data_IF_727170857607
#
_entry.id   IF_727170857607
#
_cell.length_a   1.000
_cell.length_b   1.000
_cell.length_c   1.000
_cell.angle_alpha   90.00
_cell.angle_beta   90.00
_cell.angle_gamma   90.00
#
_symmetry.space_group_name_H-M   'P 1'
#
loop_
_entity.id
_entity.type
_entity.pdbx_description
1 polymer ?
#
# COMPACT_ATOMS: atom_id res chain seq x y z
N UNK A 1 24.13 -29.76 -49.74
CA UNK A 1 24.53 -31.38 -49.77
C UNK A 1 24.09 -31.73 -47.83
N UNK A 2 23.42 -32.48 -47.58
CA UNK A 2 23.44 -34.02 -47.61
C UNK A 2 24.21 -33.65 -46.10
N UNK A 3 24.03 -34.98 -44.86
CA UNK A 3 23.94 -36.22 -44.41
C UNK A 3 23.19 -35.82 -43.06
N UNK A 4 22.08 -36.30 -42.50
CA UNK A 4 21.78 -37.63 -42.43
C UNK A 4 22.23 -39.08 -42.02
N UNK A 5 22.29 -39.11 -40.70
CA UNK A 5 22.12 -40.44 -40.21
C UNK A 5 21.48 -40.71 -38.75
N UNK A 6 20.37 -40.87 -38.68
CA UNK A 6 20.13 -42.83 -38.50
C UNK A 6 20.52 -43.01 -36.64
N UNK A 7 19.23 -43.16 -35.98
CA UNK A 7 18.58 -43.86 -34.95
C UNK A 7 19.34 -45.42 -34.87
N UNK A 8 19.17 -45.46 -33.44
CA UNK A 8 18.95 -46.74 -33.28
C UNK A 8 17.91 -47.04 -31.92
N UNK A 9 17.58 -47.53 -31.85
CA UNK A 9 16.25 -48.00 -30.71
C UNK A 9 16.92 -49.21 -29.83
N UNK A 10 17.06 -48.61 -28.65
CA UNK A 10 17.37 -50.48 -27.78
C UNK A 10 15.87 -50.14 -26.94
N UNK A 11 15.27 -51.26 -26.63
CA UNK A 11 14.16 -51.66 -25.90
C UNK A 11 14.74 -52.63 -25.06
N UNK A 12 14.66 -52.41 -24.03
CA UNK A 12 14.80 -53.22 -23.18
C UNK A 12 13.63 -53.61 -22.04
N UNK A 13 13.44 -54.88 -21.79
CA UNK A 13 12.64 -55.00 -21.29
C UNK A 13 12.95 -55.95 -19.59
N UNK A 14 12.08 -54.92 -18.29
CA UNK A 14 12.13 -55.33 -17.39
C UNK A 14 11.36 -56.08 -16.55
N UNK A 15 11.67 -57.34 -16.00
CA UNK A 15 11.22 -58.07 -15.37
C UNK A 15 10.84 -57.82 -13.88
N UNK A 16 9.33 -57.89 -13.25
CA UNK A 16 8.94 -57.27 -12.19
C UNK A 16 9.40 -58.31 -11.00
N UNK A 17 9.89 -58.18 -10.14
CA UNK A 17 9.70 -58.58 -8.61
C UNK A 17 8.83 -57.69 -8.17
N UNK A 18 8.05 -58.72 -7.47
CA UNK A 18 7.02 -58.33 -5.83
C UNK A 18 7.72 -58.69 -5.09
N UNK A 19 7.69 -57.45 -4.34
CA UNK A 19 8.55 -57.64 -2.79
C UNK A 19 7.28 -57.01 -1.92
N UNK A 20 6.30 -58.29 -1.43
CA UNK A 20 5.21 -57.91 -0.28
C UNK A 20 5.85 -57.52 1.20
N UNK A 21 5.53 -56.39 1.39
CA UNK A 21 5.58 -55.42 2.79
C UNK A 21 4.53 -55.34 3.91
N UNK A 22 4.93 -55.94 4.96
CA UNK A 22 3.91 -56.22 5.54
C UNK A 22 3.58 -54.68 6.20
N UNK A 23 2.08 -54.74 5.98
CA UNK A 23 1.41 -53.07 6.84
C UNK A 23 1.38 -53.54 8.19
N UNK A 24 2.27 -53.13 8.54
CA UNK A 24 2.19 -52.34 10.49
C UNK A 24 0.90 -51.15 10.40
N UNK A 25 -0.13 -51.48 10.77
CA UNK A 25 -1.19 -50.69 11.18
C UNK A 25 -0.45 -49.55 12.63
N UNK A 26 -0.36 -48.28 12.35
CA UNK A 26 0.03 -47.25 13.02
C UNK A 26 -1.01 -46.90 13.46
N UNK A 27 -1.34 -46.99 14.92
CA UNK A 27 -2.52 -46.34 15.52
C UNK A 27 -2.72 -44.29 15.07
N UNK A 28 -3.17 -43.95 14.63
CA UNK A 28 -2.71 -42.53 14.44
C UNK A 28 -4.14 -42.25 15.95
N UNK A 29 -3.06 -41.50 16.68
CA UNK A 29 -4.01 -40.90 17.58
C UNK A 29 -4.33 -39.55 17.51
N UNK A 30 -5.81 -39.30 17.42
CA UNK A 30 -6.50 -38.17 17.34
C UNK A 30 -5.94 -37.40 18.48
N UNK A 31 -5.21 -36.38 18.60
CA UNK A 31 -5.10 -35.20 19.16
C UNK A 31 -4.17 -34.19 18.48
N UNK A 32 -4.29 -33.47 17.73
CA UNK A 32 -3.77 -32.40 17.88
C UNK A 32 -4.69 -30.64 17.07
N UNK A 33 -5.31 -30.56 18.40
CA UNK A 33 -6.20 -29.66 18.11
C UNK A 33 -4.92 -28.44 17.84
N UNK A 34 -5.51 -27.97 16.25
CA UNK A 34 -4.79 -26.74 16.14
C UNK A 34 -5.54 -25.70 16.60
N UNK A 35 -4.60 -25.03 17.55
CA UNK A 35 -5.04 -23.73 17.52
C UNK A 35 -5.55 -22.67 16.85
N UNK A 36 -6.22 -22.47 15.83
CA UNK A 36 -6.61 -21.46 15.04
C UNK A 36 -6.16 -20.53 16.03
N UNK A 37 -4.89 -19.49 15.94
CA UNK A 37 -5.03 -18.01 15.89
C UNK A 37 -5.91 -17.66 15.56
N UNK A 38 -7.34 -17.12 16.70
CA UNK A 38 -8.48 -15.57 16.90
C UNK A 38 -7.10 -14.81 16.07
N UNK A 39 -7.30 -14.07 15.16
CA UNK A 39 -6.48 -12.88 14.80
C UNK A 39 -6.78 -12.00 16.23
N UNK A 40 -5.76 -11.53 16.54
CA UNK A 40 -5.86 -10.27 17.30
C UNK A 40 -6.68 -9.05 16.71
N UNK A 41 -7.56 -8.79 17.95
CA UNK A 41 -8.17 -7.93 17.63
C UNK A 41 -7.42 -6.49 17.82
N UNK A 42 -6.53 -6.24 16.40
CA UNK A 42 -6.12 -4.89 17.02
C UNK A 42 -7.17 -3.89 17.27
N UNK A 43 -7.15 -2.62 18.02
CA UNK A 43 -8.03 -1.74 19.18
C UNK A 43 -7.93 -0.99 18.30
N UNK A 44 -8.23 -0.12 17.60
CA UNK A 44 -7.78 1.13 17.04
C UNK A 44 -7.87 2.32 18.11
N UNK A 45 -6.85 3.34 18.11
CA UNK A 45 -6.51 3.91 18.59
C UNK A 45 -7.59 5.47 18.83
N UNK A 46 -7.88 5.64 19.93
CA UNK A 46 -9.08 6.64 19.81
C UNK A 46 -8.18 7.66 19.42
N UNK A 47 -8.85 9.04 18.90
CA UNK A 47 -8.85 10.67 18.31
C UNK A 47 -7.75 11.08 19.82
N UNK A 48 -8.72 10.68 21.02
CA UNK A 48 -7.60 11.47 22.08
C UNK A 48 -6.22 10.79 22.10
N UNK A 49 -6.22 9.16 22.35
CA UNK A 49 -4.52 8.77 22.45
C UNK A 49 -3.72 8.88 20.65
N UNK A 50 -4.63 9.70 19.79
CA UNK A 50 -3.73 10.49 18.66
C UNK A 50 -3.30 11.81 19.22
N UNK A 51 -3.85 12.37 19.52
CA UNK A 51 -3.66 13.74 20.00
C UNK A 51 -2.57 14.20 20.29
N UNK A 52 -1.60 13.31 20.66
CA UNK A 52 -0.02 13.52 20.79
C UNK A 52 1.25 12.99 20.07
N UNK A 53 0.34 12.66 18.86
CA UNK A 53 1.43 12.75 17.64
C UNK A 53 1.21 13.84 16.11
N UNK A 54 1.99 13.93 15.50
CA UNK A 54 1.65 14.80 14.62
C UNK A 54 1.29 14.32 13.61
N UNK A 55 0.53 15.30 12.61
CA UNK A 55 -0.20 14.59 11.74
C UNK A 55 0.40 15.37 10.15
N UNK A 56 0.31 14.76 9.15
CA UNK A 56 0.66 14.85 7.78
C UNK A 56 -0.96 14.07 6.84
N UNK A 57 -1.41 14.90 5.34
CA UNK A 57 -1.60 14.79 4.78
C UNK A 57 -1.25 14.47 3.50
N UNK A 58 -2.12 13.13 2.59
CA UNK A 58 -1.19 13.23 1.74
C UNK A 58 -2.91 12.69 0.59
N UNK A 59 -2.73 12.65 -0.68
CA UNK A 59 -3.55 11.86 -1.67
C UNK A 59 -2.82 11.24 -2.98
N UNK A 60 -2.87 9.96 -3.41
CA UNK A 60 -1.81 9.42 -3.79
C UNK A 60 -2.98 8.24 -4.97
N UNK A 61 -4.19 8.66 -5.75
CA UNK A 61 -4.76 7.34 -5.96
C UNK A 61 -5.68 6.82 -4.57
N UNK A 62 -6.02 5.20 -5.24
CA UNK A 62 -6.68 4.51 -3.99
C UNK A 62 -6.00 4.94 -2.08
N UNK A 63 -7.03 5.41 -1.50
CA UNK A 63 -6.70 5.51 0.05
C UNK A 63 -6.28 4.32 0.59
N UNK A 64 -7.33 2.90 0.30
CA UNK A 64 -6.59 1.86 0.80
C UNK A 64 -5.38 1.43 0.84
N UNK A 65 -4.92 1.58 -0.96
CA UNK A 65 -3.27 1.62 -0.97
C UNK A 65 -2.46 2.51 -0.42
N UNK A 66 -3.01 3.43 -0.08
CA UNK A 66 -2.28 4.73 0.63
C UNK A 66 -2.46 4.42 2.03
N UNK A 67 -3.11 4.28 2.76
CA UNK A 67 -3.21 3.51 4.12
C UNK A 67 -2.53 2.98 4.63
N UNK A 68 -2.63 1.38 4.06
CA UNK A 68 -1.82 0.08 3.75
C UNK A 68 -0.16 0.52 3.70
N UNK A 69 -0.09 1.16 3.03
CA UNK A 69 1.64 1.99 2.54
C UNK A 69 2.00 2.65 4.07
N UNK A 70 1.25 3.68 4.05
CA UNK A 70 1.72 4.44 5.03
C UNK A 70 1.81 3.40 6.66
N UNK A 71 0.86 2.83 6.97
CA UNK A 71 0.94 2.12 7.90
C UNK A 71 2.14 1.26 8.04
N UNK A 72 2.29 0.56 7.20
CA UNK A 72 3.99 0.23 7.13
C UNK A 72 5.15 0.08 7.33
N UNK A 73 5.38 2.26 7.50
CA UNK A 73 6.20 2.64 7.63
C UNK A 73 6.39 2.83 9.42
N UNK A 74 7.94 2.99 9.27
CA UNK A 74 8.41 2.89 11.24
C UNK A 74 7.59 4.49 11.50
N UNK A 75 7.64 4.59 12.62
CA UNK A 75 7.06 5.93 13.44
C UNK A 75 5.91 6.63 13.51
N UNK A 76 5.10 5.89 12.00
CA UNK A 76 3.75 5.75 11.97
C UNK A 76 2.34 5.24 13.31
N UNK A 77 1.63 5.63 14.05
CA UNK A 77 0.97 5.14 14.72
C UNK A 77 -0.30 4.78 13.62
N UNK A 78 -0.95 5.34 13.15
CA UNK A 78 -2.46 5.88 12.98
C UNK A 78 -2.18 6.19 11.39
N UNK A 79 -2.91 5.30 10.52
CA UNK A 79 -3.57 6.19 8.76
C UNK A 79 -5.41 6.20 8.99
N UNK A 80 -5.40 7.37 8.82
CA UNK A 80 -7.38 7.52 8.64
C UNK A 80 -7.38 7.49 7.39
N UNK A 81 -8.20 6.74 6.27
CA UNK A 81 -8.57 7.04 5.11
C UNK A 81 -9.61 8.04 4.89
N UNK A 82 -9.54 8.85 4.13
CA UNK A 82 -10.72 9.77 3.96
C UNK A 82 -10.43 10.94 2.99
N UNK A 83 -11.26 11.93 2.64
CA UNK A 83 -11.51 13.14 1.97
C UNK A 83 -10.66 14.28 1.71
N UNK A 84 -9.88 15.11 1.10
CA UNK A 84 -9.42 16.22 1.55
C UNK A 84 -9.40 16.92 0.06
N UNK A 85 -8.80 18.39 0.34
CA UNK A 85 -8.69 19.12 -0.98
C UNK A 85 -9.83 19.52 -2.14
N UNK A 86 -10.72 19.49 -1.34
CA UNK A 86 -12.00 19.91 -1.92
C UNK A 86 -12.61 21.10 -1.59
N UNK A 87 -13.89 21.28 -2.08
CA UNK A 87 -14.71 22.56 -0.99
C UNK A 87 -15.72 22.21 -0.88
N UNK A 88 -16.51 21.13 -1.06
CA UNK A 88 -17.79 20.56 -0.67
C UNK A 88 -17.49 20.07 0.99
N UNK A 89 -18.90 20.08 1.94
CA UNK A 89 -19.24 20.18 2.93
C UNK A 89 -19.41 18.77 3.05
N UNK A 90 -19.03 17.52 4.27
CA UNK A 90 -19.11 16.63 4.42
C UNK A 90 -19.51 15.74 2.80
N UNK A 91 -18.32 15.63 2.08
CA UNK A 91 -17.94 14.68 1.08
C UNK A 91 -18.42 13.12 1.48
N UNK A 92 -19.25 12.53 0.65
CA UNK A 92 -19.12 11.21 0.74
C UNK A 92 -18.79 10.30 -0.39
N UNK A 93 -18.43 9.04 -0.07
CA UNK A 93 -17.50 7.78 -0.76
C UNK A 93 -18.15 7.63 -2.69
N UNK A 94 -19.93 7.64 -2.68
CA UNK A 94 -20.66 8.27 -3.38
C UNK A 94 -20.36 9.56 -4.68
N UNK A 95 -20.14 10.52 -3.46
CA UNK A 95 -20.32 11.76 -4.51
C UNK A 95 -18.79 12.38 -4.58
N UNK A 96 -17.33 11.30 -3.75
CA UNK A 96 -16.46 11.74 -4.50
C UNK A 96 -16.29 10.57 -5.66
N UNK A 97 -16.28 9.39 -5.58
CA UNK A 97 -16.18 8.96 -5.94
C UNK A 97 -17.47 8.59 -7.82
N UNK A 98 -18.36 8.99 -7.75
CA UNK A 98 -18.91 9.84 -8.74
C UNK A 98 -18.70 11.12 -9.24
N UNK A 99 -17.66 11.81 -8.75
CA UNK A 99 -16.94 13.16 -9.38
C UNK A 99 -18.24 14.26 -8.73
N UNK A 100 -18.72 14.03 -8.06
CA UNK A 100 -20.00 14.87 -7.77
C UNK A 100 -19.23 16.16 -6.59
N UNK A 101 -17.94 15.80 -6.25
CA UNK A 101 -16.97 16.61 -5.30
C UNK A 101 -15.89 16.57 -5.92
N UNK A 102 -14.87 17.95 -5.53
CA UNK A 102 -13.41 17.94 -5.61
C UNK A 102 -13.28 17.47 -4.93
N UNK A 103 -13.15 16.76 -4.20
CA UNK A 103 -12.40 15.96 -3.21
C UNK A 103 -11.13 14.88 -3.25
N UNK A 104 -10.04 14.88 -3.31
CA UNK A 104 -9.77 13.28 -3.45
C UNK A 104 -9.58 12.50 -2.82
N UNK A 105 -9.70 11.31 -2.68
CA UNK A 105 -9.50 9.97 -1.98
C UNK A 105 -8.03 10.63 -1.18
N UNK A 106 -8.12 10.84 0.22
CA UNK A 106 -6.67 11.12 1.17
C UNK A 106 -6.53 10.25 2.21
N UNK A 107 -5.41 10.40 3.07
CA UNK A 107 -5.14 10.04 4.76
C UNK A 107 -4.36 11.32 5.39
N UNK A 108 -5.09 11.03 6.76
CA UNK A 108 -4.65 11.37 7.36
C UNK A 108 -3.76 10.48 8.49
N UNK A 109 -2.64 10.70 8.31
CA UNK A 109 -1.43 10.22 8.89
C UNK A 109 -0.47 10.95 10.06
N UNK A 110 -0.88 9.91 11.33
CA UNK A 110 -0.35 10.09 12.22
C UNK A 110 0.70 9.12 12.78
N UNK A 111 1.77 10.07 13.45
CA UNK A 111 3.78 9.85 13.11
C UNK A 111 4.16 10.63 14.70
N UNK A 112 5.17 9.94 15.16
CA UNK A 112 6.02 10.19 16.58
C UNK A 112 6.93 10.97 15.47
N UNK A 113 7.10 12.39 15.41
CA UNK A 113 8.14 13.14 14.98
C UNK A 113 10.06 12.85 15.27
N UNK A 114 9.68 11.99 16.37
CA UNK A 114 10.98 11.30 17.20
C UNK A 114 11.44 10.16 16.78
N UNK A 115 10.96 9.95 15.47
CA UNK A 115 10.78 8.60 14.89
C UNK A 115 10.80 8.70 13.59
N UNK A 116 9.96 9.48 13.08
CA UNK A 116 9.84 10.06 11.38
C UNK A 116 10.16 10.69 11.45
N UNK A 117 10.59 11.65 10.22
CA UNK A 117 10.46 13.17 10.44
C UNK A 117 9.26 13.70 8.77
N UNK A 118 8.75 14.89 8.80
CA UNK A 118 8.01 15.40 8.23
C UNK A 118 8.54 14.99 6.24
N UNK A 119 9.80 15.48 6.25
CA UNK A 119 11.01 14.90 5.19
C UNK A 119 11.03 13.62 4.79
N UNK A 120 10.87 12.81 5.77
CA UNK A 120 10.95 11.35 5.48
C UNK A 120 9.44 10.95 4.98
N UNK A 121 8.19 11.26 5.49
CA UNK A 121 6.95 10.86 4.72
C UNK A 121 6.60 12.01 3.40
N UNK A 122 7.40 12.80 3.11
CA UNK A 122 7.65 13.44 1.86
C UNK A 122 8.31 12.04 1.22
N UNK A 123 9.43 11.38 1.35
CA UNK A 123 10.08 10.38 0.77
C UNK A 123 9.17 8.96 0.51
N UNK A 124 8.54 9.26 1.46
CA UNK A 124 7.51 7.79 1.17
C UNK A 124 6.57 7.95 0.14
N UNK A 125 5.82 9.57 0.48
CA UNK A 125 4.46 9.60 -0.56
C UNK A 125 5.70 9.50 -2.26
N UNK A 126 6.81 10.06 -2.52
CA UNK A 126 7.11 10.30 -3.77
C UNK A 126 7.40 8.78 -4.33
N UNK A 127 8.06 7.98 -2.94
CA UNK A 127 8.33 6.52 -3.59
C UNK A 127 7.27 5.59 -3.49
N UNK A 128 5.76 5.77 -3.16
CA UNK A 128 4.71 5.01 -2.73
C UNK A 128 3.94 5.04 -4.45
N UNK A 129 3.75 6.06 -5.35
CA UNK A 129 3.39 6.20 -6.56
C UNK A 129 3.69 6.78 -7.92
N UNK A 130 3.28 6.89 -8.65
CA UNK A 130 3.80 7.30 -9.96
C UNK A 130 2.90 9.03 -9.69
N UNK A 131 4.13 9.93 -9.33
CA UNK A 131 3.52 11.51 -9.21
C UNK A 131 3.52 12.08 -10.79
N UNK A 132 3.32 11.26 -11.70
CA UNK A 132 3.92 11.94 -13.18
C UNK A 132 2.40 11.83 -14.50
N UNK A 133 1.33 11.04 -13.43
CA UNK A 133 -0.06 10.91 -13.60
C UNK A 133 -1.06 11.78 -13.01
N UNK A 134 -1.72 12.68 -14.08
CA UNK A 134 -2.75 13.56 -13.87
C UNK A 134 -4.02 12.35 -13.53
N UNK A 135 -4.40 12.85 -12.49
CA UNK A 135 -5.73 12.33 -12.42
C UNK A 135 -5.94 10.70 -12.03
N UNK A 136 -5.07 10.35 -11.51
CA UNK A 136 -4.88 8.75 -12.01
C UNK A 136 -3.40 8.58 -11.36
N UNK A 137 -3.88 7.05 -10.89
CA UNK A 137 -2.85 5.92 -10.19
C UNK A 137 -3.03 4.15 -11.00
N UNK A 138 -2.05 3.84 -11.54
CA UNK A 138 -2.20 2.65 -11.89
C UNK A 138 -3.73 2.33 -12.80
N UNK A 139 -4.49 1.53 -12.15
CA UNK A 139 -6.04 1.79 -12.87
C UNK A 139 -6.64 2.43 -13.00
N UNK A 140 -6.58 3.17 -11.27
CA UNK A 140 -8.04 4.13 -11.04
C UNK A 140 -8.15 5.51 -11.51
N UNK A 141 -8.73 6.13 -12.48
CA UNK A 141 -9.11 7.13 -13.35
C UNK A 141 -10.13 7.78 -12.61
N UNK A 142 -9.87 9.17 -12.47
CA UNK A 142 -10.86 10.56 -11.76
C UNK A 142 -9.93 11.30 -11.28
N UNK A 143 -10.40 12.63 -10.81
CA UNK A 143 -9.85 13.35 -10.41
C UNK A 143 -9.81 12.93 -8.44
N UNK A 144 -10.27 12.36 -7.85
CA UNK A 144 -9.85 11.71 -6.93
C UNK A 144 -8.84 10.88 -6.35
N UNK A 145 -8.46 10.39 -7.87
CA UNK A 145 -6.93 9.96 -7.43
C UNK A 145 -6.13 10.57 -7.94
N UNK A 146 -5.80 11.75 -7.84
CA UNK A 146 -4.95 12.82 -8.35
C UNK A 146 -3.81 12.80 -7.19
N UNK A 147 -2.82 13.10 -7.14
CA UNK A 147 -1.80 13.48 -6.56
C UNK A 147 -1.58 14.96 -5.63
N UNK A 148 -1.65 14.66 -4.17
CA UNK A 148 -1.72 16.22 -3.62
C UNK A 148 -0.60 15.69 -2.70
N UNK A 149 0.40 16.82 -2.14
CA UNK A 149 0.62 16.79 -0.64
C UNK A 149 0.48 18.21 -0.28
N UNK A 150 -0.47 17.45 0.80
CA UNK A 150 -0.51 19.01 1.93
C UNK A 150 0.21 19.69 2.79
N UNK A 151 0.48 20.59 2.75
CA UNK A 151 1.34 21.90 3.94
C UNK A 151 -0.15 22.33 4.28
N UNK A 152 0.63 22.04 6.16
CA UNK A 152 0.56 23.11 7.56
C UNK A 152 0.54 24.02 7.49
N UNK A 153 1.94 24.79 6.87
CA UNK A 153 2.98 25.74 7.54
C UNK A 153 3.46 26.09 6.09
N UNK A 154 4.54 26.78 5.95
CA UNK A 154 5.39 27.41 4.90
C UNK A 154 6.48 26.61 4.88
N UNK A 155 7.22 26.27 6.47
CA UNK A 155 7.93 25.02 6.33
C UNK A 155 7.78 23.82 5.18
N UNK A 156 6.97 23.03 5.75
CA UNK A 156 6.38 21.78 5.30
C UNK A 156 6.05 21.92 3.74
N UNK A 157 5.26 23.30 3.46
CA UNK A 157 5.36 23.87 1.88
C UNK A 157 7.06 23.61 1.03
N UNK A 158 7.84 24.16 1.98
CA UNK A 158 9.77 24.29 0.80
C UNK A 158 9.97 23.15 1.17
N UNK A 159 9.47 22.21 2.44
CA UNK A 159 10.07 20.74 2.46
C UNK A 159 9.23 19.94 0.73
N UNK A 160 8.08 19.91 0.82
CA UNK A 160 7.55 19.47 -0.76
C UNK A 160 8.06 19.93 -1.61
N UNK A 161 8.10 20.95 -1.87
CA UNK A 161 8.53 21.91 -3.25
C UNK A 161 9.91 21.95 -3.68
N UNK A 162 10.68 21.97 -2.34
CA UNK A 162 12.33 21.33 -2.02
C UNK A 162 12.25 19.96 -2.86
N UNK A 163 11.94 18.84 -2.30
CA UNK A 163 11.88 17.81 -2.68
C UNK A 163 11.50 17.30 -4.68
N UNK A 164 10.34 18.41 -4.61
CA UNK A 164 10.06 17.84 -5.91
C UNK A 164 11.08 18.34 -6.85
N UNK A 165 11.76 19.51 -6.48
CA UNK A 165 12.80 20.33 -7.31
C UNK A 165 13.61 18.80 -7.46
N UNK A 166 14.33 18.45 -6.25
CA UNK A 166 15.22 17.35 -6.22
C UNK A 166 15.21 16.34 -7.16
N UNK A 167 13.65 16.05 -6.97
CA UNK A 167 13.37 14.87 -8.36
C UNK A 167 13.61 15.36 -9.87
N UNK A 168 13.06 16.45 -9.97
CA UNK A 168 13.26 17.17 -11.56
C UNK A 168 14.78 17.36 -11.57
N UNK A 169 15.54 17.83 -10.89
CA UNK A 169 17.24 17.86 -11.20
C UNK A 169 17.91 16.50 -11.18
N UNK A 170 17.41 15.89 -10.65
CA UNK A 170 18.03 14.37 -10.72
C UNK A 170 17.62 13.45 -11.74
N UNK A 171 16.63 14.10 -12.30
CA UNK A 171 15.70 13.45 -13.49
C UNK A 171 14.81 12.38 -13.42
N UNK A 172 14.66 12.08 -12.11
CA UNK A 172 13.76 10.70 -11.93
C UNK A 172 12.67 10.29 -12.43
N UNK A 173 12.11 10.86 -13.05
CA UNK A 173 10.81 10.37 -13.86
C UNK A 173 11.38 10.80 -15.55
N UNK A 174 12.37 10.81 -15.97
CA UNK A 174 13.08 10.57 -17.29
C UNK A 174 12.35 11.66 -18.11
N UNK A 175 12.08 13.03 -17.35
CA UNK A 175 11.57 14.21 -18.19
C UNK A 175 9.88 15.02 -17.88
N UNK A 176 9.27 13.16 -17.37
CA UNK A 176 7.53 13.55 -17.15
C UNK A 176 7.37 14.82 -16.04
N UNK A 177 6.34 14.83 -16.40
CA UNK A 177 5.79 16.34 -15.73
C UNK A 177 5.83 16.42 -14.29
N UNK A 178 6.02 16.08 -13.44
CA UNK A 178 5.05 15.80 -11.99
C UNK A 178 3.86 16.74 -12.03
N UNK A 179 2.87 16.10 -11.54
CA UNK A 179 1.90 16.72 -11.88
C UNK A 179 1.05 16.45 -9.88
N UNK A 180 2.10 16.32 -9.41
CA UNK A 180 1.47 16.55 -7.84
C UNK A 180 1.40 17.78 -7.11
N UNK A 181 -0.09 18.01 -6.36
CA UNK A 181 -0.67 19.10 -6.16
C UNK A 181 0.26 19.69 -4.86
N UNK A 182 0.74 20.87 -4.18
CA UNK A 182 1.35 21.24 -3.38
C UNK A 182 0.07 22.26 -3.13
N UNK A 183 -0.74 22.01 -1.80
CA UNK A 183 -1.70 22.56 -1.35
C UNK A 183 -1.91 22.80 -0.07
N UNK A 184 -2.41 24.21 0.20
CA UNK A 184 -2.55 24.12 1.82
C UNK A 184 -4.18 23.19 2.09
N UNK A 185 -3.31 22.48 3.79
CA UNK A 185 -4.66 21.96 4.21
C UNK A 185 -5.32 22.97 4.43
N UNK A 186 -6.48 22.29 4.52
CA UNK A 186 -7.67 23.09 5.28
C UNK A 186 -8.99 22.53 6.48
N UNK A 187 -9.19 20.54 5.32
CA UNK A 187 -10.00 20.34 6.55
C UNK A 187 -9.69 18.59 5.50
N UNK A 188 -9.77 17.85 6.44
CA UNK A 188 -9.88 16.44 6.10
C UNK A 188 -11.45 15.73 6.80
N UNK A 189 -12.18 14.93 5.91
CA UNK A 189 -12.82 14.55 6.22
C UNK A 189 -12.72 13.09 6.24
N UNK A 190 -13.29 12.30 7.40
CA UNK A 190 -13.16 10.96 7.35
C UNK A 190 -14.25 9.83 6.36
N UNK A 191 -13.49 8.96 6.03
CA UNK A 191 -14.40 8.34 5.19
C UNK A 191 -14.82 6.94 6.04
N UNK A 192 -16.17 6.36 6.05
CA UNK A 192 -16.71 6.06 6.17
C UNK A 192 -16.28 4.44 7.04
N UNK A 193 -16.33 4.27 7.95
CA UNK A 193 -15.92 3.53 9.03
C UNK A 193 -15.76 1.76 7.50
N UNK A 194 -16.22 1.22 6.97
CA UNK A 194 -15.82 0.63 6.18
C UNK A 194 -15.12 0.61 5.40
N UNK A 195 -14.67 1.52 4.91
CA UNK A 195 -13.16 1.91 4.50
C UNK A 195 -11.75 1.80 4.80
N UNK A 196 -12.23 2.08 6.56
CA UNK A 196 -10.85 2.18 7.32
C UNK A 196 -9.97 0.85 7.57
N UNK A 197 -8.74 0.61 6.94
CA UNK A 197 -8.29 -0.62 7.12
C UNK A 197 -8.61 -1.99 6.38
N UNK A 198 -8.93 -0.94 5.00
CA UNK A 198 -9.61 -2.12 4.31
C UNK A 198 -8.87 -2.86 3.27
N UNK A 199 -7.56 -3.14 3.47
CA UNK A 199 -6.41 -4.17 2.67
C UNK A 199 -6.52 -5.03 3.86
N UNK A 200 -6.38 -4.63 4.66
CA UNK A 200 -6.36 -5.86 6.19
C UNK A 200 -7.21 -6.71 6.63
N UNK A 201 -9.04 -6.13 6.34
CA UNK A 201 -9.74 -6.75 6.51
C UNK A 201 -10.33 -7.33 5.64
N UNK A 202 -9.87 -7.50 4.36
CA UNK A 202 -10.52 -7.63 2.78
C UNK A 202 -8.96 -8.39 2.20
N UNK A 203 -8.19 -9.21 2.49
CA UNK A 203 -6.86 -9.60 1.84
C UNK A 203 -7.57 -10.57 0.50
N UNK A 204 -8.84 -10.88 0.03
CA UNK A 204 -9.30 -11.92 -0.98
C UNK A 204 -9.91 -10.99 -1.80
N UNK A 205 -10.35 -9.85 -1.68
CA UNK A 205 -11.01 -8.76 -2.36
C UNK A 205 -9.87 -8.45 -3.32
N UNK A 206 -10.74 -9.26 -4.56
CA UNK A 206 -9.99 -8.61 -6.48
C UNK A 206 -8.59 -7.31 -6.21
N UNK A 207 -9.35 -6.50 -5.88
CA UNK A 207 -8.79 -5.14 -6.05
C UNK A 207 -7.87 -5.06 -5.40
N UNK A 208 -7.59 -5.61 -3.98
CA UNK A 208 -6.44 -5.98 -3.16
C UNK A 208 -5.61 -6.70 -3.59
N UNK A 209 -5.91 -7.69 -4.03
CA UNK A 209 -5.02 -8.72 -4.30
C UNK A 209 -4.15 -8.30 -5.62
N UNK A 210 -4.65 -7.91 -6.86
CA UNK A 210 -4.30 -7.40 -7.89
C UNK A 210 -3.68 -6.31 -8.33
N UNK A 211 -3.95 -5.32 -7.49
CA UNK A 211 -3.29 -3.71 -7.16
C UNK A 211 -2.90 -3.09 -5.87
N UNK A 212 -3.63 -3.76 -5.13
CA UNK A 212 -2.46 -2.72 -3.31
C UNK A 212 -1.77 -3.63 -2.96
N UNK A 213 -1.68 -4.73 -2.61
CA UNK A 213 -0.82 -5.54 -2.19
C UNK A 213 0.49 -5.95 -2.90
N UNK A 214 0.21 -5.69 -4.79
CA UNK A 214 1.65 -5.48 -5.66
C UNK A 214 2.02 -4.29 -5.71
N UNK A 215 1.57 -3.13 -4.82
CA UNK A 215 1.84 -1.92 -4.96
C UNK A 215 2.69 -1.88 -4.08
N UNK A 216 2.11 -1.93 -2.59
CA UNK A 216 2.72 -2.37 -1.22
C UNK A 216 3.95 -3.17 -1.17
N UNK A 217 3.80 -4.25 -1.93
CA UNK A 217 5.40 -5.27 -2.20
C UNK A 217 6.37 -4.45 -3.03
N UNK A 218 5.97 -3.76 -3.80
CA UNK A 218 6.48 -2.70 -4.84
C UNK A 218 7.46 -1.70 -3.68
N UNK A 219 6.60 -1.06 -2.89
CA UNK A 219 7.04 -0.07 -1.95
C UNK A 219 8.13 -0.69 -1.04
N UNK A 220 7.58 -1.58 -0.09
CA UNK A 220 8.51 -2.31 0.58
C UNK A 220 9.89 -3.00 0.08
N UNK A 221 9.97 -3.10 -0.97
CA UNK A 221 11.18 -3.78 -1.56
C UNK A 221 12.55 -2.30 -1.97
N UNK A 222 11.85 -1.45 -2.04
CA UNK A 222 12.69 -0.13 -2.10
C UNK A 222 12.67 1.21 -1.45
N UNK A 223 12.04 0.72 -0.08
CA UNK A 223 12.05 1.64 0.97
C UNK A 223 12.18 0.71 2.15
N UNK A 224 12.80 -0.39 2.20
CA UNK A 224 13.26 -1.18 3.47
C UNK A 224 13.80 -0.53 4.43
N UNK A 225 14.12 0.76 4.82
CA UNK A 225 15.34 1.09 5.78
C UNK A 225 13.69 2.30 6.45
N UNK A 226 12.43 2.67 5.51
CA UNK A 226 11.64 2.80 6.45
C UNK A 226 10.19 2.10 6.96
N UNK A 227 10.73 1.22 7.08
CA UNK A 227 9.66 0.26 7.53
C UNK A 227 9.67 -0.14 8.93
N UNK A 228 8.70 -0.38 9.47
CA UNK A 228 8.13 -1.09 10.77
C UNK A 228 9.23 -2.64 10.89
N UNK A 229 9.84 -2.66 11.87
CA UNK A 229 10.03 -4.29 12.17
C UNK A 229 8.76 -5.29 12.47
N UNK A 230 9.07 -6.14 11.32
CA UNK A 230 8.10 -7.23 11.55
C UNK A 230 8.35 -8.30 13.02
N UNK A 231 7.29 -7.90 13.40
CA UNK A 231 7.06 -8.83 14.61
C UNK A 231 6.94 -10.08 14.14
N UNK A 232 8.17 -10.62 14.61
CA UNK A 232 7.47 -12.57 14.30
C UNK A 232 6.82 -13.21 15.71
#
# INVERSE_FOLDING_TARGET
MKNIQLIVLGFAILLATSCQSKTKQHTISENASEKVATPEKIEKLSRQDLSKYETAYFASGCFWCVEAIFESVRGVQEVISGYAGGTEKNPTYEMVGSGQSSHAEAVEVYYDPKVISFVELVQVFFGSHDPTTLNRQGPDRGTQYRSIAFYKNEEEKKIIESYIQALKNQNVYSGAPITTEVTAFTKFYDAEEYHQDYERKHPNNSYIRNVSIPRLNRFKANFGGYLKEEVH
#
